data_IF_209213100682
#
_entry.id   IF_209213100682
#
_cell.length_a   1.000
_cell.length_b   1.000
_cell.length_c   1.000
_cell.angle_alpha   90.00
_cell.angle_beta   90.00
_cell.angle_gamma   90.00
#
_symmetry.space_group_name_H-M   'P 1'
#
loop_
_entity.id
_entity.type
_entity.pdbx_description
1 polymer ?
#
# COMPACT_ATOMS: atom_id res chain seq x y z
N UNK A 1 -71.53 20.39 -19.94
CA UNK A 1 -70.76 19.05 -19.50
C UNK A 1 -69.19 18.91 -20.15
N UNK A 2 -68.41 18.26 -20.00
CA UNK A 2 -67.02 18.46 -20.37
C UNK A 2 -66.28 19.25 -19.90
N UNK A 3 -65.27 19.34 -18.73
CA UNK A 3 -64.36 18.53 -18.09
C UNK A 3 -63.33 18.09 -19.25
N UNK A 4 -62.02 18.50 -18.65
CA UNK A 4 -61.14 17.68 -18.73
C UNK A 4 -59.88 17.81 -19.90
N UNK A 5 -58.96 18.45 -19.63
CA UNK A 5 -57.71 18.65 -20.58
C UNK A 5 -56.99 19.33 -20.16
N UNK A 6 -56.74 20.15 -18.83
CA UNK A 6 -55.35 21.03 -18.20
C UNK A 6 -54.89 19.92 -17.16
N UNK A 7 -54.83 19.12 -17.17
CA UNK A 7 -54.18 17.94 -15.93
C UNK A 7 -52.80 17.01 -16.36
N UNK A 8 -51.93 17.70 -17.63
CA UNK A 8 -51.19 16.71 -17.96
C UNK A 8 -49.51 17.00 -18.19
N UNK A 9 -49.87 18.46 -18.02
CA UNK A 9 -48.49 19.22 -18.34
C UNK A 9 -47.73 19.37 -17.40
N UNK A 10 -48.66 19.31 -16.39
CA UNK A 10 -48.09 19.82 -14.72
C UNK A 10 -47.57 18.81 -14.10
N UNK A 11 -46.85 17.90 -14.60
CA UNK A 11 -46.73 16.25 -13.96
C UNK A 11 -45.29 15.82 -13.65
N UNK A 12 -44.51 16.47 -15.33
CA UNK A 12 -43.36 15.70 -16.03
C UNK A 12 -42.10 17.43 -15.30
N UNK A 13 -42.45 17.75 -14.58
CA UNK A 13 -41.33 19.02 -14.03
C UNK A 13 -40.52 18.57 -13.02
N UNK A 14 -41.20 18.26 -12.10
CA UNK A 14 -41.31 17.81 -10.90
C UNK A 14 -40.56 16.29 -10.28
N UNK A 15 -40.35 15.71 -11.21
CA UNK A 15 -39.51 14.42 -10.90
C UNK A 15 -38.18 14.19 -11.14
N UNK A 16 -37.43 15.57 -11.35
CA UNK A 16 -36.16 15.67 -12.42
C UNK A 16 -34.85 15.81 -11.24
N UNK A 17 -35.34 16.54 -9.91
CA UNK A 17 -34.83 16.84 -8.80
C UNK A 17 -34.18 16.21 -7.87
N UNK A 18 -34.39 14.89 -7.69
CA UNK A 18 -34.17 14.02 -6.67
C UNK A 18 -32.97 12.93 -6.36
N UNK A 19 -32.02 13.42 -7.67
CA UNK A 19 -30.60 12.15 -7.55
C UNK A 19 -29.67 12.76 -7.48
N UNK A 20 -29.04 14.32 -6.67
CA UNK A 20 -28.22 14.84 -6.58
C UNK A 20 -28.24 14.76 -5.25
N UNK A 21 -28.01 13.53 -4.18
CA UNK A 21 -27.47 13.29 -3.43
C UNK A 21 -26.56 12.15 -2.55
N UNK A 22 -25.23 12.15 -2.24
CA UNK A 22 -24.12 11.03 -2.34
C UNK A 22 -23.78 10.21 -3.75
N UNK A 23 -23.83 10.92 -4.71
CA UNK A 23 -22.27 10.11 -5.17
C UNK A 23 -21.24 10.28 -4.12
N UNK A 24 -20.48 9.19 -3.80
CA UNK A 24 -19.03 9.12 -3.22
C UNK A 24 -18.33 10.50 -2.78
N UNK A 25 -17.87 10.76 -2.44
CA UNK A 25 -16.46 11.64 -2.09
C UNK A 25 -15.56 10.26 -2.00
N UNK A 26 -15.22 9.87 -3.85
CA UNK A 26 -13.89 9.20 -3.98
C UNK A 26 -13.35 10.07 -3.49
N UNK A 27 -12.42 9.85 -2.55
CA UNK A 27 -10.88 10.29 -1.44
C UNK A 27 -10.14 10.43 -2.41
N UNK A 28 -9.57 11.50 -3.28
CA UNK A 28 -8.58 11.82 -4.44
C UNK A 28 -7.36 10.79 -4.15
N UNK A 29 -7.64 9.78 -4.46
CA UNK A 29 -7.02 8.12 -4.70
C UNK A 29 -5.10 8.53 -4.25
N UNK A 30 -4.69 7.65 -3.82
CA UNK A 30 -2.71 7.45 -3.46
C UNK A 30 -2.77 7.31 -5.01
N UNK A 31 -2.01 8.45 -5.59
CA UNK A 31 -1.23 8.63 -6.66
C UNK A 31 -0.23 7.65 -7.06
N UNK A 32 -0.24 6.93 -7.58
CA UNK A 32 0.92 6.04 -7.57
C UNK A 32 1.96 6.09 -7.84
N UNK A 33 2.78 6.81 -6.81
CA UNK A 33 4.42 6.80 -6.84
C UNK A 33 4.93 5.89 -7.72
N UNK A 34 5.77 5.60 -9.00
CA UNK A 34 6.95 4.98 -9.11
C UNK A 34 7.85 4.84 -8.74
N UNK A 35 8.70 3.64 -8.26
CA UNK A 35 9.47 2.94 -7.37
C UNK A 35 11.01 4.19 -8.07
N UNK A 36 10.86 4.09 -9.65
CA UNK A 36 11.58 5.10 -10.52
C UNK A 36 11.83 6.08 -9.94
N UNK A 37 10.75 7.14 -9.39
CA UNK A 37 10.61 8.66 -9.06
C UNK A 37 11.09 8.52 -7.60
N UNK A 38 11.12 7.46 -6.77
CA UNK A 38 11.66 7.66 -5.27
C UNK A 38 13.29 7.02 -5.19
N UNK A 39 13.38 6.45 -6.28
CA UNK A 39 14.78 5.70 -6.24
C UNK A 39 16.26 6.59 -5.73
N UNK A 40 15.98 8.09 -6.53
CA UNK A 40 17.27 9.22 -5.81
C UNK A 40 16.60 8.91 -4.42
N UNK A 41 15.40 9.52 -3.65
CA UNK A 41 15.33 9.46 -2.26
C UNK A 41 16.01 7.98 -1.47
N UNK A 42 15.76 7.28 -2.26
CA UNK A 42 16.22 5.78 -1.70
C UNK A 42 17.90 6.28 -1.26
N UNK A 43 18.11 5.97 -2.61
CA UNK A 43 19.94 5.73 -2.84
C UNK A 43 20.63 7.27 -1.66
N UNK A 44 19.76 8.48 -1.61
CA UNK A 44 20.50 9.33 -0.84
C UNK A 44 20.54 9.17 1.00
N UNK A 45 19.33 8.44 1.23
CA UNK A 45 19.38 7.84 2.37
C UNK A 45 19.98 6.78 2.56
N UNK A 46 20.32 5.79 2.39
CA UNK A 46 21.17 4.65 2.10
C UNK A 46 23.22 5.38 1.90
N UNK A 47 22.82 5.87 1.33
CA UNK A 47 24.67 6.67 1.44
C UNK A 47 24.91 7.63 2.68
N UNK A 48 23.42 8.34 2.89
CA UNK A 48 23.15 9.28 4.21
C UNK A 48 23.60 8.37 5.99
N UNK A 49 23.09 7.42 5.39
CA UNK A 49 23.23 6.19 6.43
C UNK A 49 24.48 4.69 6.50
N UNK A 50 25.19 5.43 5.71
CA UNK A 50 26.37 4.37 5.44
C UNK A 50 25.86 2.95 4.89
N UNK A 51 24.65 2.70 4.67
CA UNK A 51 24.09 1.73 4.23
C UNK A 51 24.50 0.91 2.91
N UNK A 52 25.53 -0.15 2.71
CA UNK A 52 25.51 -0.82 1.88
C UNK A 52 24.59 -1.69 1.33
N UNK A 53 24.10 -1.53 -0.13
CA UNK A 53 22.77 -1.77 -0.53
C UNK A 53 22.96 -2.93 -1.48
N UNK A 54 21.99 -3.46 -1.80
CA UNK A 54 22.22 -4.34 -3.18
C UNK A 54 20.98 -4.07 -4.08
N UNK A 55 20.46 -3.55 -5.46
CA UNK A 55 19.69 -3.23 -5.63
C UNK A 55 18.79 -4.18 -6.24
N UNK A 56 17.48 -4.75 -5.87
CA UNK A 56 16.91 -5.40 -6.78
C UNK A 56 16.43 -5.35 -8.05
N UNK A 57 15.47 -5.95 -9.15
CA UNK A 57 15.40 -6.12 -10.62
C UNK A 57 13.68 -5.21 -10.24
N UNK A 58 13.39 -5.25 -9.08
CA UNK A 58 11.80 -4.50 -9.02
C UNK A 58 12.12 -3.21 -8.62
N UNK A 59 13.44 -2.55 -8.17
CA UNK A 59 13.69 -1.16 -8.04
C UNK A 59 13.97 -1.28 -6.66
N UNK A 60 13.66 -2.25 -5.76
CA UNK A 60 13.51 -2.09 -4.23
C UNK A 60 15.09 -2.37 -4.15
N UNK A 61 15.78 -1.27 -3.00
CA UNK A 61 17.04 -1.52 -2.18
C UNK A 61 16.95 -2.67 -1.03
N UNK A 62 18.47 -3.07 -0.73
CA UNK A 62 18.09 -4.13 0.33
C UNK A 62 19.86 -4.39 0.94
N UNK A 63 19.62 -4.83 2.28
CA UNK A 63 20.82 -4.64 2.64
C UNK A 63 20.75 -6.27 3.92
N UNK A 64 21.31 -7.43 3.14
CA UNK A 64 21.15 -8.27 4.57
C UNK A 64 22.65 -8.27 5.25
N UNK A 65 22.22 -7.85 6.59
CA UNK A 65 23.52 -7.37 7.44
C UNK A 65 24.01 -8.82 8.55
N UNK A 66 23.06 -9.95 8.43
CA UNK A 66 23.48 -10.96 8.92
C UNK A 66 22.50 -12.04 8.01
N UNK A 67 23.41 -13.11 7.48
CA UNK A 67 22.68 -13.81 6.70
C UNK A 67 22.09 -15.20 7.76
N UNK A 68 21.02 -15.81 7.48
CA UNK A 68 21.10 -17.31 8.62
C UNK A 68 20.96 -18.79 7.85
N UNK A 69 21.15 -19.14 8.59
CA UNK A 69 21.01 -21.10 7.89
C UNK A 69 19.89 -21.49 7.74
N UNK A 70 18.81 -20.90 7.15
CA UNK A 70 17.14 -21.63 7.38
C UNK A 70 17.02 -21.87 6.41
N UNK A 71 15.45 -22.44 6.03
CA UNK A 71 14.88 -22.62 4.94
C UNK A 71 14.43 -21.35 4.41
N UNK A 72 15.00 -20.27 3.26
CA UNK A 72 14.14 -19.38 2.25
C UNK A 72 13.04 -19.35 2.61
N UNK A 73 12.16 -18.39 2.56
CA UNK A 73 10.61 -18.41 2.90
C UNK A 73 10.20 -18.46 1.66
N UNK A 74 9.02 -19.22 1.23
CA UNK A 74 8.21 -18.73 -0.22
C UNK A 74 7.20 -18.11 -0.20
N UNK A 75 6.35 -17.47 -1.00
CA UNK A 75 4.93 -17.00 -0.65
C UNK A 75 3.85 -17.56 -0.01
N UNK A 76 4.01 -18.82 0.00
CA UNK A 76 2.73 -19.72 1.38
C UNK A 76 3.58 -19.80 2.55
N UNK A 77 5.07 -19.43 2.99
CA UNK A 77 5.31 -20.00 4.17
C UNK A 77 4.24 -18.82 5.24
N UNK A 78 4.29 -19.37 6.35
CA UNK A 78 4.18 -18.86 7.36
C UNK A 78 5.93 -17.90 7.71
N UNK A 79 5.85 -17.02 8.58
CA UNK A 79 6.95 -16.04 8.42
C UNK A 79 6.46 -15.73 10.15
N UNK A 80 7.94 -15.92 10.98
CA UNK A 80 7.30 -15.05 11.95
C UNK A 80 8.83 -13.98 12.71
N UNK A 81 8.58 -12.64 12.77
CA UNK A 81 9.43 -11.63 12.90
C UNK A 81 9.54 -10.52 13.73
N UNK A 82 10.65 -9.72 13.97
CA UNK A 82 10.69 -8.91 14.51
C UNK A 82 10.90 -7.60 13.81
N UNK A 83 9.95 -6.31 14.22
CA UNK A 83 10.50 -5.38 12.36
C UNK A 83 10.88 -3.95 13.34
N UNK A 84 10.66 -3.12 12.52
CA UNK A 84 10.53 -1.63 12.81
C UNK A 84 10.22 -1.08 11.61
N UNK A 85 8.87 0.01 10.85
CA UNK A 85 8.68 0.26 9.84
C UNK A 85 8.91 2.33 10.11
N UNK A 86 10.18 2.54 9.17
CA UNK A 86 10.06 3.51 9.44
C UNK A 86 10.05 4.78 8.24
N UNK A 87 9.73 6.09 8.03
CA UNK A 87 9.88 6.84 6.81
C UNK A 87 11.19 7.29 6.59
N UNK A 88 11.62 7.43 5.35
CA UNK A 88 12.83 8.32 5.00
C UNK A 88 13.40 9.28 6.38
N UNK A 89 12.62 10.26 6.63
CA UNK A 89 12.58 11.60 7.60
C UNK A 89 12.74 10.54 8.87
N UNK A 90 12.69 9.34 9.06
CA UNK A 90 13.08 8.26 10.55
C UNK A 90 11.60 8.58 11.26
N UNK A 91 10.53 8.92 11.00
CA UNK A 91 9.12 8.81 11.80
C UNK A 91 8.74 7.29 11.80
N UNK A 92 8.75 6.52 12.29
CA UNK A 92 7.97 5.56 12.61
C UNK A 92 6.49 5.21 12.38
N UNK A 93 6.29 4.42 11.54
CA UNK A 93 4.70 3.74 11.42
C UNK A 93 3.94 2.94 11.98
N UNK A 94 5.13 1.97 12.05
CA UNK A 94 4.66 0.83 12.64
C UNK A 94 5.51 -0.04 13.17
N UNK A 95 5.64 -1.17 14.13
CA UNK A 95 6.75 -1.84 14.36
C UNK A 95 6.29 -3.25 14.92
N UNK A 96 6.41 -4.64 15.40
CA UNK A 96 6.42 -5.81 15.65
C UNK A 96 6.28 -5.25 17.63
N UNK A 97 4.91 -5.29 18.31
CA UNK A 97 4.81 -5.26 19.92
C UNK A 97 5.70 -6.46 20.45
N UNK A 98 6.09 -7.62 19.99
CA UNK A 98 6.26 -8.67 20.48
C UNK A 98 7.43 -9.94 19.46
N UNK A 99 8.66 -8.94 20.12
CA UNK A 99 10.08 -9.68 19.30
C UNK A 99 9.54 -11.24 19.19
N UNK A 100 9.74 -12.00 17.71
CA UNK A 100 9.61 -12.97 17.28
C UNK A 100 8.35 -14.05 17.04
N UNK A 101 6.88 -12.77 17.99
CA UNK A 101 5.81 -13.73 18.34
C UNK A 101 5.18 -12.95 16.94
N UNK A 102 5.03 -12.14 16.44
CA UNK A 102 4.57 -11.55 15.61
C UNK A 102 4.67 -12.35 13.85
N UNK A 103 3.03 -12.90 13.35
CA UNK A 103 3.35 -14.06 12.04
C UNK A 103 2.65 -13.53 11.47
N UNK A 104 2.88 -13.68 10.30
CA UNK A 104 2.34 -13.45 8.61
C UNK A 104 1.83 -14.59 7.58
N UNK A 105 1.21 -14.62 7.09
CA UNK A 105 1.29 -15.37 5.44
C UNK A 105 2.32 -14.74 4.55
N UNK A 106 3.39 -14.55 4.27
CA UNK A 106 4.49 -13.90 3.43
C UNK A 106 3.44 -13.18 2.08
N UNK A 107 2.52 -14.59 1.20
CA UNK A 107 1.98 -13.66 -0.07
C UNK A 107 0.98 -12.56 0.48
N UNK A 108 0.58 -12.49 1.49
CA UNK A 108 -0.36 -11.16 2.29
C UNK A 108 0.11 -9.89 2.64
N UNK A 109 1.27 -9.91 2.56
CA UNK A 109 1.88 -8.55 2.91
C UNK A 109 2.35 -7.88 1.58
N UNK A 110 2.77 -6.60 1.82
CA UNK A 110 3.31 -5.71 0.72
C UNK A 110 4.48 -6.49 -0.35
N UNK A 111 4.86 -6.01 -1.68
CA UNK A 111 5.18 -7.07 -2.38
C UNK A 111 6.99 -6.43 -1.59
N UNK A 112 7.14 -5.50 -1.36
CA UNK A 112 8.43 -5.65 -1.06
C UNK A 112 9.45 -6.17 0.01
N UNK A 113 8.13 -6.81 1.20
CA UNK A 113 8.06 -7.95 1.59
C UNK A 113 8.24 -9.33 1.02
N UNK A 114 7.16 -9.37 0.33
CA UNK A 114 7.17 -10.20 -0.42
C UNK A 114 8.92 -11.20 -1.41
N UNK A 115 9.62 -9.91 -1.63
CA UNK A 115 10.64 -10.20 -2.45
C UNK A 115 12.02 -10.18 -1.50
N UNK A 116 12.02 -9.36 -0.58
CA UNK A 116 13.04 -8.94 0.63
C UNK A 116 12.52 -9.77 1.46
N UNK A 117 12.10 -10.78 2.18
CA UNK A 117 12.59 -11.67 3.14
C UNK A 117 12.92 -13.07 2.15
N UNK A 118 12.19 -13.40 1.33
CA UNK A 118 13.64 -13.93 0.06
C UNK A 118 14.79 -13.41 -0.13
N UNK A 119 15.61 -13.80 -0.67
CA UNK A 119 16.95 -13.40 -0.79
C UNK A 119 17.98 -13.49 0.41
N UNK A 120 17.26 -13.41 1.54
CA UNK A 120 17.65 -14.29 2.75
C UNK A 120 17.69 -15.50 2.99
N UNK A 121 19.16 -15.85 3.30
CA UNK A 121 19.13 -17.50 3.40
C UNK A 121 19.50 -17.78 4.81
#
# INVERSE_FOLDING_TARGET
MKKGFLAFVGLFILTSFVFYSCSKEESTGCTGVSAASEKSAMVSFANSKGITYTEHSSGMLYQIMNAGSGLQPNLNSRIFVTYKGTLLNGNGFDSSSNPGSTSFILRDLIQGWQIGLQQIR
#
